data_IF_418685698116
#
_entry.id   IF_418685698116
#
_cell.length_a   1.000
_cell.length_b   1.000
_cell.length_c   1.000
_cell.angle_alpha   90.00
_cell.angle_beta   90.00
_cell.angle_gamma   90.00
#
_symmetry.space_group_name_H-M   'P 1'
#
loop_
_entity.id
_entity.type
_entity.pdbx_description
1 polymer ?
#
# COMPACT_ATOMS: atom_id res chain seq x y z
N UNK A 1 -34.48 -34.18 -16.48
CA UNK A 1 -32.92 -34.25 -16.22
C UNK A 1 -32.77 -33.05 -15.55
N UNK A 2 -32.77 -33.05 -14.00
CA UNK A 2 -32.41 -31.78 -13.31
C UNK A 2 -30.99 -31.99 -12.77
N UNK A 3 -29.91 -30.93 -13.39
CA UNK A 3 -28.67 -30.81 -12.73
C UNK A 3 -28.72 -30.04 -11.43
N UNK A 4 -28.43 -30.92 -10.41
CA UNK A 4 -27.82 -30.30 -8.82
C UNK A 4 -27.08 -29.49 -8.83
N UNK A 5 -26.86 -28.53 -8.67
CA UNK A 5 -25.95 -27.49 -8.22
C UNK A 5 -25.49 -27.71 -7.07
N UNK A 6 -24.55 -27.88 -6.43
CA UNK A 6 -23.67 -28.62 -5.17
C UNK A 6 -23.55 -27.11 -4.89
N UNK A 7 -24.42 -26.90 -3.32
CA UNK A 7 -24.47 -25.59 -2.89
C UNK A 7 -22.67 -26.12 -2.08
N UNK A 8 -21.22 -24.79 -2.43
CA UNK A 8 -20.59 -24.86 -1.60
C UNK A 8 -20.61 -24.24 -0.34
N UNK A 9 -21.41 -24.73 1.14
CA UNK A 9 -20.97 -24.44 2.35
C UNK A 9 -20.20 -23.56 2.86
N UNK A 10 -20.47 -22.32 2.84
CA UNK A 10 -19.92 -20.79 3.22
C UNK A 10 -19.66 -21.07 4.90
N UNK A 11 -19.12 -22.38 5.57
CA UNK A 11 -18.66 -22.65 6.86
C UNK A 11 -17.33 -22.66 6.82
N UNK A 12 -16.61 -21.63 6.23
CA UNK A 12 -14.96 -21.15 6.94
C UNK A 12 -15.16 -20.43 8.47
N UNK A 13 -14.45 -21.71 9.70
CA UNK A 13 -14.59 -20.55 10.70
C UNK A 13 -13.78 -19.31 11.05
N UNK A 14 -14.85 -18.29 10.93
CA UNK A 14 -14.02 -16.76 10.62
C UNK A 14 -14.40 -17.01 12.28
N UNK A 15 -13.13 -17.01 12.94
CA UNK A 15 -13.14 -16.68 14.34
C UNK A 15 -14.08 -15.30 14.69
N UNK A 16 -15.09 -15.81 15.30
CA UNK A 16 -15.55 -14.13 15.82
C UNK A 16 -15.52 -13.43 16.22
N UNK A 17 -15.12 -12.31 15.34
CA UNK A 17 -14.72 -10.79 15.60
C UNK A 17 -15.85 -9.45 15.68
N UNK A 18 -16.63 -9.98 16.77
CA UNK A 18 -18.50 -9.36 16.92
C UNK A 18 -17.63 -8.02 17.33
N UNK A 19 -16.43 -8.00 18.28
CA UNK A 19 -15.94 -7.19 18.82
C UNK A 19 -15.83 -5.73 18.05
N UNK A 20 -16.26 -5.06 18.65
CA UNK A 20 -16.12 -3.47 17.89
C UNK A 20 -14.71 -3.24 17.38
N UNK A 21 -14.47 -3.02 16.63
CA UNK A 21 -12.89 -2.24 16.42
C UNK A 21 -12.73 -0.54 17.05
N UNK A 22 -12.77 -0.89 17.83
CA UNK A 22 -12.64 0.08 18.86
C UNK A 22 -12.11 0.46 20.13
N UNK A 23 -11.30 1.43 20.38
CA UNK A 23 -10.43 1.21 21.94
C UNK A 23 -9.05 0.25 21.63
N UNK A 24 -8.53 -0.08 20.18
CA UNK A 24 -7.73 -0.59 20.18
C UNK A 24 -6.49 -0.11 19.59
N UNK A 25 -5.20 -1.08 19.71
CA UNK A 25 -4.02 -0.36 19.52
C UNK A 25 -3.45 -1.36 18.00
N UNK A 26 -3.64 -0.91 17.25
CA UNK A 26 -3.09 -0.74 15.92
C UNK A 26 -2.03 -0.60 15.46
N UNK A 27 -0.97 -1.43 15.43
CA UNK A 27 0.46 -1.81 14.78
C UNK A 27 0.69 -1.59 12.94
N UNK A 28 0.98 -0.58 12.25
CA UNK A 28 0.88 -1.06 11.03
C UNK A 28 1.99 -0.95 9.97
N UNK A 29 2.06 -1.51 9.11
CA UNK A 29 3.96 -1.83 8.46
C UNK A 29 3.25 -1.13 7.26
N UNK A 30 3.97 0.11 6.65
CA UNK A 30 3.26 0.53 5.44
C UNK A 30 4.48 1.25 4.55
N UNK A 31 4.06 2.15 3.76
CA UNK A 31 4.95 2.92 2.84
C UNK A 31 5.40 4.20 3.69
N UNK A 32 6.14 5.29 3.49
CA UNK A 32 6.57 6.45 4.35
C UNK A 32 5.25 7.11 4.38
N UNK A 33 4.96 7.88 5.75
CA UNK A 33 3.73 8.40 5.80
C UNK A 33 4.03 9.74 5.59
N UNK A 34 4.59 10.67 4.90
CA UNK A 34 5.02 11.71 4.09
C UNK A 34 4.77 11.43 2.38
N UNK A 35 4.88 10.18 2.05
CA UNK A 35 4.58 10.37 0.91
C UNK A 35 2.78 10.52 0.01
N UNK A 36 2.82 10.58 -1.14
CA UNK A 36 1.36 10.37 -1.38
C UNK A 36 0.12 9.59 -0.97
N UNK A 37 -0.49 10.07 0.11
CA UNK A 37 -1.75 9.27 0.54
C UNK A 37 -2.47 8.11 -0.52
N UNK A 38 -2.56 6.91 -0.12
CA UNK A 38 -3.32 5.53 -0.49
C UNK A 38 -4.17 5.11 0.53
N UNK A 39 -4.40 4.28 -0.35
CA UNK A 39 -6.16 3.28 -0.21
C UNK A 39 -5.88 3.22 1.36
N UNK A 40 -4.24 2.58 1.48
CA UNK A 40 -4.22 2.44 3.33
C UNK A 40 -3.97 3.53 4.36
N UNK A 41 -3.38 4.60 3.78
CA UNK A 41 -3.62 5.75 4.47
C UNK A 41 -4.70 6.51 4.95
N UNK A 42 -5.76 6.07 4.03
CA UNK A 42 -7.30 6.23 4.18
C UNK A 42 -7.47 5.54 5.32
N UNK A 43 -7.80 3.95 4.97
CA UNK A 43 -7.95 3.20 5.83
C UNK A 43 -7.72 3.44 7.50
N UNK A 44 -6.59 3.56 7.67
CA UNK A 44 -5.36 4.00 9.04
C UNK A 44 -6.44 5.18 9.29
N UNK A 45 -6.42 6.03 8.56
CA UNK A 45 -6.90 7.74 9.29
C UNK A 45 -8.62 7.56 9.34
N UNK A 46 -9.26 6.44 9.10
CA UNK A 46 -10.99 6.16 9.02
C UNK A 46 -10.81 5.27 10.68
N UNK A 47 -9.62 4.17 11.13
CA UNK A 47 -9.63 3.42 11.97
C UNK A 47 -8.85 4.08 12.96
N UNK A 48 -8.41 5.10 13.20
CA UNK A 48 -7.50 6.05 14.08
C UNK A 48 -8.67 7.15 14.99
N UNK A 49 -10.02 6.96 13.81
CA UNK A 49 -10.72 7.63 14.75
C UNK A 49 -10.95 7.52 16.51
N UNK A 50 -11.27 5.85 16.40
CA UNK A 50 -11.76 5.28 17.36
C UNK A 50 -10.31 4.35 17.97
N UNK A 51 -9.61 4.26 17.34
CA UNK A 51 -7.98 3.53 17.53
C UNK A 51 -6.83 4.30 17.94
N UNK A 52 -5.97 3.72 18.35
CA UNK A 52 -4.17 4.12 18.02
C UNK A 52 -3.45 3.41 17.35
N UNK A 53 -3.06 4.21 16.35
CA UNK A 53 -2.70 3.53 15.09
C UNK A 53 -0.51 3.99 15.57
N UNK A 54 0.19 2.78 15.50
CA UNK A 54 1.85 3.09 15.47
C UNK A 54 2.04 2.62 13.80
N UNK A 55 2.18 3.64 13.09
CA UNK A 55 2.35 3.70 11.64
C UNK A 55 4.10 3.24 11.75
N UNK A 56 4.24 2.25 10.68
CA UNK A 56 5.65 2.14 10.67
C UNK A 56 5.97 2.49 9.33
N UNK A 57 6.43 3.42 9.34
CA UNK A 57 7.60 3.70 7.65
C UNK A 57 7.99 2.50 6.58
N UNK A 58 8.31 2.59 5.63
CA UNK A 58 8.74 1.24 4.83
C UNK A 58 10.27 1.02 5.04
N UNK A 59 10.51 0.07 5.27
CA UNK A 59 11.66 -0.84 5.86
C UNK A 59 12.63 -1.26 4.65
N UNK A 60 11.95 -0.48 3.05
CA UNK A 60 12.84 -0.60 2.16
C UNK A 60 13.23 -1.80 1.05
N UNK A 61 12.68 -1.88 0.18
CA UNK A 61 12.68 -3.19 -0.53
C UNK A 61 14.05 -3.03 -1.37
N UNK A 62 14.62 -2.05 -1.89
CA UNK A 62 15.80 -1.71 -3.16
C UNK A 62 16.93 -2.18 -2.38
N UNK A 63 17.80 -2.60 -2.75
CA UNK A 63 19.40 -2.65 -2.47
C UNK A 63 19.69 -1.50 -2.85
N UNK A 64 20.61 -0.46 -2.10
CA UNK A 64 21.18 0.89 -2.54
C UNK A 64 21.66 0.58 -3.74
N UNK A 65 21.50 1.09 -5.10
CA UNK A 65 22.66 1.61 -6.22
C UNK A 65 23.50 2.09 -5.73
N UNK A 66 24.92 2.32 -5.87
CA UNK A 66 25.30 3.83 -5.30
C UNK A 66 25.48 5.22 -6.35
N UNK A 67 24.17 5.36 -5.90
CA UNK A 67 23.78 6.41 -6.64
C UNK A 67 23.72 7.66 -5.70
N UNK A 68 24.19 8.57 -5.64
CA UNK A 68 23.91 10.11 -4.94
C UNK A 68 22.69 10.29 -5.32
N UNK A 69 21.30 9.61 -4.89
CA UNK A 69 19.87 9.87 -5.04
C UNK A 69 19.81 8.52 -3.53
N UNK A 70 20.45 7.93 -3.19
CA UNK A 70 20.82 6.85 -2.20
C UNK A 70 21.01 7.41 -1.29
N UNK A 71 22.51 7.96 -1.39
CA UNK A 71 23.23 8.32 -0.11
C UNK A 71 22.02 9.41 0.18
N UNK A 72 21.27 10.56 -0.74
CA UNK A 72 20.00 11.40 -0.09
C UNK A 72 19.19 11.07 0.40
N UNK A 73 18.89 9.53 0.24
CA UNK A 73 18.18 8.68 1.10
C UNK A 73 18.18 8.54 2.03
N UNK A 74 19.31 7.58 1.85
CA UNK A 74 19.82 6.72 3.26
C UNK A 74 19.99 8.33 4.47
N UNK A 75 20.59 9.10 4.01
CA UNK A 75 20.99 10.38 5.28
C UNK A 75 19.40 11.08 5.47
N UNK A 76 18.77 11.33 4.85
CA UNK A 76 17.14 11.66 5.31
C UNK A 76 16.87 10.38 5.98
N UNK A 77 16.93 9.28 5.93
CA UNK A 77 16.43 8.03 6.89
C UNK A 77 17.09 7.83 7.88
N UNK A 78 18.42 8.75 8.06
CA UNK A 78 19.10 8.63 9.24
C UNK A 78 18.89 9.80 10.41
N UNK A 79 18.41 10.72 9.51
CA UNK A 79 17.91 11.81 10.32
C UNK A 79 16.62 11.67 10.73
N UNK A 80 15.69 11.07 9.96
CA UNK A 80 14.39 10.70 10.39
C UNK A 80 14.17 9.35 11.38
N UNK A 81 15.54 8.80 11.31
CA UNK A 81 15.46 8.27 12.56
C UNK A 81 16.03 8.40 13.82
N UNK A 82 16.59 9.36 13.85
CA UNK A 82 17.28 9.95 15.69
C UNK A 82 15.90 10.88 15.44
N UNK A 83 14.60 10.82 14.94
CA UNK A 83 13.52 12.02 15.67
C UNK A 83 12.55 10.68 16.27
N UNK A 84 12.36 10.60 17.51
CA UNK A 84 11.02 9.90 18.37
C UNK A 84 10.17 10.00 17.61
N UNK A 85 9.12 8.77 17.92
CA UNK A 85 7.97 8.51 17.74
C UNK A 85 7.15 9.95 17.83
N UNK A 86 6.82 10.81 16.47
CA UNK A 86 6.44 11.85 16.20
C UNK A 86 4.38 11.50 15.81
N UNK A 87 3.42 12.19 16.32
CA UNK A 87 2.11 12.28 15.95
C UNK A 87 1.71 13.48 14.64
N UNK A 88 1.56 13.02 13.58
CA UNK A 88 1.65 13.83 12.27
C UNK A 88 -0.50 14.60 12.62
N UNK A 89 -1.04 13.26 12.91
CA UNK A 89 -2.40 13.36 12.93
C UNK A 89 -3.44 12.63 14.20
N UNK A 90 -4.04 12.92 15.16
CA UNK A 90 -5.00 12.46 16.26
C UNK A 90 -4.74 11.06 16.26
N UNK A 91 -4.14 10.20 17.26
CA UNK A 91 -4.30 9.08 17.04
C UNK A 91 -3.30 8.11 16.27
N UNK A 92 -2.78 8.97 15.54
CA UNK A 92 -1.29 8.35 14.51
C UNK A 92 0.07 8.72 14.31
N UNK A 93 0.08 7.65 15.56
CA UNK A 93 1.81 7.87 15.70
C UNK A 93 3.02 7.61 14.77
N UNK A 94 3.75 7.94 14.23
CA UNK A 94 4.69 7.09 12.87
C UNK A 94 6.01 7.32 13.32
N UNK A 95 6.73 5.54 13.11
CA UNK A 95 8.22 5.59 13.60
C UNK A 95 8.77 5.30 12.30
N UNK A 96 9.72 6.37 12.05
CA UNK A 96 10.71 5.26 10.98
C UNK A 96 11.75 4.71 11.42
N UNK A 97 11.48 3.39 11.05
CA UNK A 97 12.77 2.41 11.42
C UNK A 97 14.39 2.57 10.49
N UNK A 98 15.26 1.87 10.86
CA UNK A 98 16.46 2.07 10.65
C UNK A 98 16.30 0.36 10.10
N UNK A 99 16.81 0.00 9.06
CA UNK A 99 17.56 -1.63 8.54
C UNK A 99 18.87 -1.70 7.17
N UNK A 100 18.99 -2.33 7.09
CA UNK A 100 19.63 -2.46 6.30
C UNK A 100 19.09 -3.78 4.92
N UNK A 101 19.59 -2.82 4.24
CA UNK A 101 18.59 -2.83 2.47
C UNK A 101 19.20 -3.87 1.97
N UNK A 102 19.66 -5.06 2.33
CA UNK A 102 20.28 -6.22 1.68
C UNK A 102 19.59 -7.33 2.69
N UNK A 103 18.43 -7.74 2.46
CA UNK A 103 17.43 -8.68 2.39
C UNK A 103 18.07 -10.19 1.88
N UNK A 104 18.72 -10.17 0.89
CA UNK A 104 19.25 -11.52 0.51
C UNK A 104 20.23 -12.03 1.36
N UNK A 105 21.24 -11.57 2.50
CA UNK A 105 21.78 -11.97 3.33
C UNK A 105 21.51 -12.55 4.45
N UNK A 106 21.37 -13.85 4.63
CA UNK A 106 20.59 -14.48 6.06
C UNK A 106 21.26 -13.63 7.44
N UNK A 107 22.74 -12.86 7.29
CA UNK A 107 23.14 -12.33 8.41
C UNK A 107 22.75 -11.22 8.74
N UNK A 108 22.47 -10.46 7.60
CA UNK A 108 21.65 -8.94 7.61
C UNK A 108 20.19 -9.42 8.02
N UNK A 109 19.61 -9.93 7.39
CA UNK A 109 17.88 -10.68 7.81
C UNK A 109 17.79 -10.50 9.40
N UNK A 110 18.79 -11.38 10.13
CA UNK A 110 19.03 -11.62 11.27
C UNK A 110 19.06 -10.59 12.40
N UNK A 111 20.29 -9.53 11.89
CA UNK A 111 20.40 -8.38 12.32
C UNK A 111 19.19 -7.42 12.40
N UNK A 112 18.71 -7.43 10.67
CA UNK A 112 17.32 -6.45 10.89
C UNK A 112 16.28 -7.10 12.09
N UNK A 113 15.99 -8.48 12.19
CA UNK A 113 15.05 -8.77 12.58
C UNK A 113 15.33 -8.57 14.20
N UNK A 114 16.37 -8.73 14.68
CA UNK A 114 16.60 -8.00 15.90
C UNK A 114 16.51 -6.63 15.97
N UNK A 115 17.01 -5.58 15.24
CA UNK A 115 17.26 -4.67 15.40
C UNK A 115 15.55 -3.50 14.91
N UNK A 116 15.15 -4.30 14.25
CA UNK A 116 13.87 -3.65 13.58
C UNK A 116 13.20 -4.29 15.03
N UNK A 117 12.71 -5.09 15.58
CA UNK A 117 11.86 -5.78 16.52
C UNK A 117 12.40 -4.67 17.74
N UNK A 118 13.63 -4.65 17.98
CA UNK A 118 13.81 -3.61 19.40
C UNK A 118 13.04 -2.08 19.18
N UNK A 119 13.17 -1.42 18.22
CA UNK A 119 12.86 -0.08 17.60
C UNK A 119 11.47 0.21 18.00
N UNK A 120 10.47 -1.30 17.40
CA UNK A 120 9.37 -1.07 17.36
C UNK A 120 8.52 -1.21 18.96
N UNK A 121 9.22 -2.33 19.29
CA UNK A 121 8.57 -2.67 20.96
C UNK A 121 9.28 -1.67 21.95
N UNK A 122 10.34 -0.70 21.56
CA UNK A 122 10.18 0.23 22.13
C UNK A 122 9.56 1.42 21.75
N UNK A 123 8.92 2.11 21.04
CA UNK A 123 7.93 2.61 20.35
C UNK A 123 6.43 1.94 20.88
N UNK A 124 6.10 0.79 20.58
CA UNK A 124 4.79 0.45 21.64
C UNK A 124 4.79 0.92 23.00
N UNK A 125 6.32 0.31 23.76
CA UNK A 125 6.58 0.68 25.34
C UNK A 125 6.07 1.93 25.41
N UNK A 126 6.53 2.75 24.72
CA UNK A 126 6.47 4.58 25.38
C UNK A 126 5.14 4.63 24.96
N UNK A 127 4.57 4.36 23.97
CA UNK A 127 3.14 4.82 23.63
C UNK A 127 2.17 3.67 24.72
N UNK A 128 2.53 3.08 25.27
CA UNK A 128 1.73 1.94 25.96
C UNK A 128 0.76 1.29 25.46
N UNK A 129 1.01 0.52 23.83
CA UNK A 129 0.67 -0.47 23.59
C UNK A 129 0.77 -1.73 23.49
N UNK A 130 -0.08 -2.57 24.00
CA UNK A 130 -0.07 -4.14 24.17
C UNK A 130 -1.08 -4.89 23.28
N UNK A 131 0.04 -5.99 22.96
CA UNK A 131 -1.16 -7.11 21.94
C UNK A 131 -1.82 -6.33 20.77
N UNK A 132 -1.35 -5.59 19.64
CA UNK A 132 -1.82 -4.72 18.94
C UNK A 132 -2.91 -5.59 17.74
N UNK A 133 -3.24 -4.83 17.10
CA UNK A 133 -3.64 -5.60 15.82
C UNK A 133 -2.55 -5.22 14.94
N UNK A 134 -1.65 -6.41 14.42
CA UNK A 134 -0.78 -5.99 13.30
C UNK A 134 -1.08 -6.20 11.53
N UNK A 135 -1.49 -5.06 11.15
CA UNK A 135 -1.74 -4.88 9.71
C UNK A 135 -0.25 -4.63 8.92
N UNK A 136 0.36 -5.20 8.02
CA UNK A 136 1.53 -5.74 6.94
C UNK A 136 0.40 -4.98 6.06
N UNK A 137 1.23 -4.70 5.21
CA UNK A 137 0.79 -4.16 3.92
C UNK A 137 2.12 -4.07 3.05
N UNK A 138 2.91 -4.45 3.79
CA UNK A 138 4.53 -4.34 3.36
C UNK A 138 5.41 -5.46 3.62
N UNK A 139 5.57 -6.65 2.80
CA UNK A 139 5.97 -7.85 2.95
C UNK A 139 7.47 -8.38 3.31
N UNK A 140 8.82 -6.98 3.58
CA UNK A 140 9.80 -6.64 4.45
C UNK A 140 9.34 -6.83 5.43
N UNK A 141 8.20 -6.31 6.37
CA UNK A 141 8.06 -6.67 7.66
C UNK A 141 7.84 -7.54 8.09
N UNK A 142 7.91 -8.67 7.16
CA UNK A 142 7.77 -10.08 7.11
C UNK A 142 9.13 -11.09 8.09
N UNK A 143 9.80 -10.05 8.39
CA UNK A 143 11.40 -10.22 9.70
C UNK A 143 11.05 -10.31 11.03
N UNK A 144 10.13 -9.47 10.93
CA UNK A 144 9.43 -9.38 12.46
C UNK A 144 8.12 -9.29 12.49
N UNK A 145 7.35 -9.03 11.39
CA UNK A 145 6.03 -9.82 11.82
C UNK A 145 5.54 -11.10 12.54
N UNK A 146 4.58 -11.16 13.31
CA UNK A 146 4.42 -12.59 14.10
C UNK A 146 5.55 -12.91 15.45
N UNK A 147 6.01 -11.25 15.80
CA UNK A 147 7.29 -11.98 16.86
C UNK A 147 6.53 -10.21 17.61
N UNK A 148 6.06 -9.50 17.74
CA UNK A 148 5.51 -8.49 18.51
C UNK A 148 5.27 -8.78 19.31
N UNK A 149 4.22 -9.65 20.28
CA UNK A 149 3.14 -9.98 20.70
C UNK A 149 1.97 -9.67 20.45
N UNK A 150 1.86 -9.26 18.98
CA UNK A 150 0.61 -9.02 18.45
C UNK A 150 -0.64 -10.22 18.99
N UNK A 151 -1.61 -9.26 18.74
CA UNK A 151 -2.96 -9.97 19.24
C UNK A 151 -3.57 -11.15 17.72
N UNK A 152 -3.25 -10.37 16.93
CA UNK A 152 -3.89 -10.64 15.46
C UNK A 152 -2.77 -10.53 14.62
N UNK A 153 -2.12 -11.21 13.90
CA UNK A 153 -1.56 -11.06 12.52
C UNK A 153 -2.23 -10.90 11.21
N UNK A 154 -2.09 -9.55 9.98
CA UNK A 154 -3.27 -9.37 9.00
C UNK A 154 -1.98 -9.27 8.22
N UNK A 155 -2.06 -9.65 7.31
CA UNK A 155 -1.75 -9.12 5.88
C UNK A 155 -2.79 -8.90 4.77
N UNK A 156 -2.48 -7.65 4.83
CA UNK A 156 -3.01 -6.92 4.10
C UNK A 156 -2.25 -6.55 2.33
N UNK A 157 -2.67 -7.46 1.14
CA UNK A 157 -1.97 -7.56 0.26
C UNK A 157 -3.15 -6.77 -0.82
N UNK A 158 -2.00 -5.60 -1.15
CA UNK A 158 -3.00 -4.63 -2.00
C UNK A 158 -2.42 -4.53 -3.61
N UNK A 159 -1.12 -4.91 -3.84
CA UNK A 159 -0.96 -5.57 -5.19
C UNK A 159 0.21 -6.48 -5.09
N UNK A 160 0.73 -6.78 -6.42
CA UNK A 160 1.48 -8.29 -7.13
C UNK A 160 3.00 -7.47 -6.74
N UNK A 161 3.45 -7.52 -5.59
CA UNK A 161 4.54 -7.09 -5.19
C UNK A 161 5.79 -7.37 -6.18
N UNK A 162 5.75 -8.88 -6.35
CA UNK A 162 6.91 -9.16 -7.09
C UNK A 162 7.50 -8.70 -8.35
N UNK A 163 6.01 -8.15 -8.95
CA UNK A 163 6.28 -7.64 -10.47
C UNK A 163 6.40 -6.25 -10.39
N UNK A 164 6.84 -5.81 -9.37
CA UNK A 164 7.53 -4.02 -9.50
C UNK A 164 8.96 -3.87 -9.94
N UNK A 165 8.84 -3.04 -10.86
CA UNK A 165 10.43 -3.02 -11.41
C UNK A 165 11.20 -2.57 -10.31
N UNK A 166 12.45 -3.10 -10.39
CA UNK A 166 14.14 -2.92 -9.64
C UNK A 166 13.81 -3.73 -7.65
N UNK A 167 12.76 -4.76 -8.29
CA UNK A 167 12.43 -5.44 -6.56
C UNK A 167 13.06 -6.77 -7.09
N UNK A 168 14.24 -7.38 -5.83
CA UNK A 168 14.37 -8.60 -5.70
C UNK A 168 13.42 -9.36 -5.62
N UNK A 169 12.70 -10.02 -6.75
CA UNK A 169 11.19 -10.67 -6.63
C UNK A 169 11.26 -11.99 -6.13
N UNK A 170 12.22 -12.71 -6.30
CA UNK A 170 12.17 -13.86 -5.42
C UNK A 170 12.52 -13.86 -3.80
N UNK A 171 13.21 -12.98 -3.90
CA UNK A 171 13.54 -13.19 -2.38
C UNK A 171 12.67 -12.58 -1.68
N UNK A 172 11.88 -11.53 -1.97
CA UNK A 172 10.19 -10.86 -1.56
C UNK A 172 9.28 -11.96 -1.91
N UNK A 173 9.08 -12.67 -2.51
CA UNK A 173 7.86 -13.49 -2.56
C UNK A 173 8.18 -14.63 -2.05
N UNK A 174 9.40 -15.26 -1.29
CA UNK A 174 9.38 -15.95 -0.06
C UNK A 174 9.16 -15.62 1.01
N UNK A 175 9.43 -14.13 1.03
CA UNK A 175 8.72 -13.20 2.19
C UNK A 175 7.53 -13.64 2.73
N UNK A 176 6.84 -12.81 1.35
CA UNK A 176 5.32 -12.60 1.21
C UNK A 176 5.15 -14.63 1.45
N UNK A 177 5.20 -15.55 1.05
CA UNK A 177 4.59 -16.64 0.87
C UNK A 177 4.74 -16.88 2.73
N UNK A 178 6.43 -16.81 3.47
CA UNK A 178 6.43 -17.26 4.69
C UNK A 178 5.30 -15.91 5.84
N UNK A 179 4.78 -14.75 5.28
CA UNK A 179 4.22 -13.87 6.02
C UNK A 179 2.85 -14.54 5.70
N UNK A 180 2.13 -14.54 4.82
CA UNK A 180 0.88 -15.09 4.54
C UNK A 180 0.62 -16.57 5.18
N UNK A 181 1.72 -17.73 5.33
CA UNK A 181 1.31 -19.26 6.04
C UNK A 181 1.27 -18.71 7.60
N UNK A 182 2.09 -17.47 7.81
CA UNK A 182 1.94 -17.02 9.68
C UNK A 182 0.87 -15.83 9.98
N UNK A 183 0.47 -15.31 8.81
CA UNK A 183 -1.02 -14.51 8.94
C UNK A 183 -2.57 -15.36 9.28
N UNK A 184 -2.84 -14.49 10.27
CA UNK A 184 -4.17 -14.87 11.14
C UNK A 184 -5.11 -14.64 10.14
N UNK A 185 -4.84 -13.92 9.70
CA UNK A 185 -5.97 -13.41 8.34
C UNK A 185 -5.43 -12.90 7.09
N UNK A 186 -5.64 -12.97 5.92
CA UNK A 186 -4.85 -12.32 4.53
C UNK A 186 -5.97 -11.91 3.83
N UNK A 187 -6.03 -10.30 3.84
CA UNK A 187 -7.04 -9.49 3.06
C UNK A 187 -6.14 -9.03 1.61
N UNK A 188 -7.20 -9.47 0.84
CA UNK A 188 -6.40 -8.92 -0.81
C UNK A 188 -7.63 -8.35 -1.75
N UNK A 189 -7.35 -7.27 -1.79
CA UNK A 189 -7.91 -6.22 -2.44
C UNK A 189 -8.36 -6.41 -4.56
N UNK A 190 -8.07 -7.66 -5.14
CA UNK A 190 -8.34 -7.97 -5.93
C UNK A 190 -8.67 -9.13 -5.98
N UNK A 191 -9.45 -9.51 -6.74
CA UNK A 191 -10.07 -11.27 -7.39
C UNK A 191 -8.68 -11.73 -7.86
N UNK A 192 -7.82 -11.10 -8.71
CA UNK A 192 -6.67 -11.86 -9.53
C UNK A 192 -5.71 -12.41 -8.11
N UNK A 193 -5.59 -11.21 -7.29
CA UNK A 193 -4.66 -11.21 -6.02
C UNK A 193 -5.47 -12.75 -5.28
N UNK A 194 -6.93 -12.55 -4.94
CA UNK A 194 -7.11 -14.15 -4.01
C UNK A 194 -6.65 -14.89 -4.96
N UNK A 195 -6.82 -15.68 -6.07
CA UNK A 195 -6.58 -16.61 -7.00
C UNK A 195 -5.15 -17.09 -6.67
N UNK A 196 -4.07 -16.13 -6.77
CA UNK A 196 -3.17 -16.47 -6.31
C UNK A 196 -2.63 -16.41 -4.94
N UNK A 197 -2.80 -16.16 -3.88
CA UNK A 197 -3.04 -15.85 -2.48
C UNK A 197 -3.56 -17.21 -1.88
N UNK A 198 -4.39 -16.97 -1.91
CA UNK A 198 -5.71 -18.55 -1.50
C UNK A 198 -5.26 -19.63 -1.25
N UNK A 199 -4.36 -20.18 -1.95
CA UNK A 199 -3.29 -21.08 -1.21
C UNK A 199 -2.29 -21.24 0.24
N UNK A 200 -2.24 -20.31 -0.29
CA UNK A 200 -1.16 -19.60 0.92
C UNK A 200 -1.41 -19.59 2.69
N UNK A 201 -2.60 -19.54 2.58
CA UNK A 201 -3.58 -19.13 3.57
C UNK A 201 -4.91 -19.52 3.72
N UNK A 202 -5.58 -20.46 4.25
CA UNK A 202 -6.85 -20.84 4.28
C UNK A 202 -8.14 -19.94 4.33
N UNK A 203 -7.68 -18.39 5.73
CA UNK A 203 -7.87 -17.19 6.33
C UNK A 203 -8.18 -16.14 4.96
N UNK A 204 -8.29 -16.73 3.48
CA UNK A 204 -8.02 -15.43 2.97
C UNK A 204 -9.14 -14.46 2.49
N UNK A 205 -9.36 -13.68 2.09
CA UNK A 205 -11.01 -12.74 2.30
C UNK A 205 -10.29 -11.83 1.08
N UNK A 206 -11.83 -11.78 -0.16
CA UNK A 206 -11.32 -10.58 -0.56
C UNK A 206 -11.90 -9.59 -0.73
N UNK A 207 -11.16 -8.25 -0.17
CA UNK A 207 -11.87 -6.98 0.37
C UNK A 207 -11.55 -5.87 -1.10
N UNK A 208 -12.40 -5.37 -1.54
CA UNK A 208 -12.06 -3.94 -2.35
C UNK A 208 -11.69 -3.24 -1.81
N UNK A 209 -10.85 -2.26 -2.96
CA UNK A 209 -10.85 -1.13 -2.46
C UNK A 209 -12.48 -0.09 -2.12
N UNK A 210 -12.72 0.30 -0.92
CA UNK A 210 -13.61 1.57 -0.58
C UNK A 210 -12.67 3.25 -1.59
N UNK A 211 -14.06 4.00 -1.67
CA UNK A 211 -13.99 5.49 -2.19
C UNK A 211 -14.29 6.16 -1.05
N UNK A 212 -13.91 7.15 -0.78
CA UNK A 212 -14.79 8.17 -0.03
C UNK A 212 -15.55 8.82 -1.40
N UNK A 213 -16.78 8.02 -1.32
CA UNK A 213 -17.85 8.38 -1.81
C UNK A 213 -18.77 9.53 -1.98
N UNK A 214 -18.74 10.54 -0.64
CA UNK A 214 -18.90 11.83 -0.29
C UNK A 214 -18.66 13.32 -0.91
N UNK A 215 -16.56 12.37 -1.09
CA UNK A 215 -15.63 13.36 -1.95
C UNK A 215 -15.73 13.36 -3.34
N UNK A 216 -15.87 12.42 -4.04
CA UNK A 216 -16.18 11.60 -5.45
C UNK A 216 -17.32 12.13 -5.79
N UNK A 217 -18.38 12.45 -5.29
CA UNK A 217 -19.87 12.60 -5.83
C UNK A 217 -19.92 13.98 -5.75
N UNK A 218 -18.86 15.01 -5.29
CA UNK A 218 -18.99 16.66 -5.69
C UNK A 218 -18.41 16.71 -7.12
N UNK A 219 -17.92 15.96 -7.96
CA UNK A 219 -17.58 16.13 -9.13
C UNK A 219 -18.96 15.90 -9.63
N UNK A 220 -20.57 15.47 -9.30
CA UNK A 220 -21.78 16.11 -10.12
C UNK A 220 -22.08 17.45 -9.24
N UNK A 221 -21.48 17.79 -8.74
CA UNK A 221 -22.17 19.24 -8.28
C UNK A 221 -22.00 20.35 -8.73
N UNK A 222 -23.44 21.08 -9.31
CA UNK A 222 -22.88 22.39 -10.26
C UNK A 222 -21.97 23.43 -9.75
N UNK A 223 -21.69 23.87 -8.20
CA UNK A 223 -21.03 24.45 -7.86
C UNK A 223 -19.23 23.82 -7.53
N UNK A 224 -19.25 22.88 -8.11
CA UNK A 224 -18.03 21.95 -7.99
C UNK A 224 -17.07 22.81 -9.05
N UNK A 225 -16.37 23.96 -9.30
CA UNK A 225 -15.26 24.79 -10.00
C UNK A 225 -14.28 23.89 -10.63
N UNK A 226 -14.52 23.67 -11.96
CA UNK A 226 -13.54 22.99 -13.03
C UNK A 226 -12.65 24.08 -13.28
N UNK A 227 -11.07 23.73 -12.73
CA UNK A 227 -10.05 24.51 -13.28
C UNK A 227 -9.95 24.91 -14.58
N UNK A 228 -9.81 26.21 -15.16
CA UNK A 228 -9.72 26.80 -16.00
C UNK A 228 -8.99 26.42 -16.84
N UNK A 229 -7.83 25.67 -16.73
CA UNK A 229 -7.09 24.52 -17.45
C UNK A 229 -7.85 23.44 -18.90
N UNK A 230 -8.61 23.39 -17.09
CA UNK A 230 -9.85 22.09 -18.17
C UNK A 230 -10.88 22.47 -18.74
N UNK A 231 -11.32 23.22 -18.27
CA UNK A 231 -12.32 24.14 -18.92
C UNK A 231 -12.18 24.61 -20.17
N UNK A 232 -11.32 24.98 -20.31
CA UNK A 232 -10.89 25.23 -21.96
C UNK A 232 -10.86 24.48 -22.86
N UNK A 233 -10.56 23.10 -22.51
CA UNK A 233 -9.97 21.67 -23.81
C UNK A 233 -11.28 21.58 -23.94
N UNK A 234 -11.32 21.11 -25.69
CA UNK A 234 -12.17 20.42 -26.35
C UNK A 234 -12.93 19.34 -25.65
N UNK A 235 -14.40 18.90 -25.81
CA UNK A 235 -15.56 17.82 -25.56
C UNK A 235 -15.15 16.81 -26.61
N UNK A 236 -15.51 15.48 -26.10
CA UNK A 236 -15.16 15.22 -24.16
C UNK A 236 -13.60 15.04 -23.83
N UNK A 237 -13.88 15.30 -22.63
CA UNK A 237 -12.28 15.08 -22.03
C UNK A 237 -12.45 13.41 -21.55
N UNK A 238 -11.03 12.92 -22.44
CA UNK A 238 -11.18 11.32 -21.80
C UNK A 238 -9.86 11.61 -20.77
N UNK A 239 -10.27 11.22 -19.21
CA UNK A 239 -8.99 11.43 -18.43
C UNK A 239 -8.39 10.14 -18.01
N UNK A 240 -7.05 10.46 -17.73
CA UNK A 240 -6.24 9.31 -16.40
C UNK A 240 -5.95 10.35 -15.41
N UNK A 241 -6.25 10.04 -13.91
CA UNK A 241 -5.07 10.68 -12.94
C UNK A 241 -4.42 9.63 -11.93
N UNK A 242 -3.10 9.63 -11.92
CA UNK A 242 -2.52 8.90 -10.96
C UNK A 242 -1.11 9.27 -11.31
N UNK A 243 -0.22 8.19 -10.91
CA UNK A 243 1.04 8.24 -11.07
C UNK A 243 1.66 7.88 -12.65
N UNK A 244 1.82 8.42 -14.04
CA UNK A 244 1.95 7.98 -15.21
C UNK A 244 3.49 7.37 -14.67
N UNK A 245 3.98 6.14 -14.88
CA UNK A 245 4.54 5.28 -14.70
C UNK A 245 4.93 3.89 -16.00
N UNK A 246 6.19 3.27 -15.37
CA UNK A 246 6.14 2.31 -16.65
C UNK A 246 5.32 0.81 -16.68
N UNK A 247 4.11 1.25 -16.00
CA UNK A 247 3.15 0.29 -15.98
C UNK A 247 2.02 0.79 -17.17
N UNK A 248 1.82 2.00 -17.28
CA UNK A 248 0.83 2.85 -17.73
C UNK A 248 1.37 2.42 -19.15
N UNK A 249 -0.16 1.85 -20.17
CA UNK A 249 0.43 1.56 -21.63
C UNK A 249 0.41 2.54 -22.61
N UNK A 250 1.65 3.44 -22.80
CA UNK A 250 1.01 4.79 -23.83
C UNK A 250 0.53 4.32 -24.62
N UNK A 251 1.13 2.94 -25.56
CA UNK A 251 0.15 2.67 -26.91
C UNK A 251 -1.26 3.23 -26.86
N UNK A 252 -1.85 2.64 -26.07
CA UNK A 252 -3.27 2.21 -25.68
C UNK A 252 -3.40 4.06 -25.61
N UNK A 253 -3.05 4.71 -25.18
CA UNK A 253 -3.24 6.28 -24.88
C UNK A 253 -2.97 7.00 -26.20
N UNK A 254 -1.80 6.60 -26.73
CA UNK A 254 -2.05 7.37 -28.19
C UNK A 254 -2.52 6.58 -29.23
N UNK A 255 -3.55 5.37 -29.14
CA UNK A 255 -4.58 4.97 -29.85
C UNK A 255 -6.06 5.69 -29.25
N UNK A 256 -5.89 5.74 -28.02
CA UNK A 256 -7.13 6.60 -27.74
C UNK A 256 -7.21 7.72 -28.70
N UNK A 257 -5.91 8.62 -28.89
CA UNK A 257 -6.09 9.73 -28.74
C UNK A 257 -6.08 10.35 -29.91
N UNK A 258 -5.56 8.92 -31.00
CA UNK A 258 -5.74 8.80 -32.57
C UNK A 258 -6.97 8.58 -32.69
N UNK A 259 -7.82 8.06 -31.88
CA UNK A 259 -9.39 7.20 -32.53
C UNK A 259 -9.96 8.72 -32.37
N UNK A 260 -9.82 9.30 -31.65
CA UNK A 260 -10.79 10.58 -31.09
C UNK A 260 -10.39 11.87 -30.85
N UNK A 261 -9.57 12.19 -32.09
CA UNK A 261 -9.34 13.58 -32.54
C UNK A 261 -9.99 14.77 -32.03
N UNK A 262 -10.98 14.88 -31.79
CA UNK A 262 -12.10 15.87 -31.52
C UNK A 262 -12.00 15.63 -29.80
N UNK A 263 -11.66 14.86 -28.91
CA UNK A 263 -11.60 14.93 -27.85
C UNK A 263 -10.41 15.19 -27.03
N UNK A 264 -9.96 15.94 -25.56
CA UNK A 264 -9.05 16.19 -25.42
C UNK A 264 -8.45 14.56 -24.27
N UNK A 265 -7.43 14.10 -24.39
CA UNK A 265 -6.96 13.27 -23.78
C UNK A 265 -5.42 14.19 -22.92
N UNK A 266 -6.22 13.57 -21.42
CA UNK A 266 -6.15 14.31 -20.26
C UNK A 266 -4.84 13.45 -19.11
N UNK A 267 -4.22 13.54 -18.84
CA UNK A 267 -2.84 12.71 -18.05
C UNK A 267 -2.65 13.92 -16.44
N UNK A 268 -3.36 13.51 -15.36
CA UNK A 268 -3.44 14.45 -14.29
C UNK A 268 -2.45 13.37 -13.95
N UNK A 269 -0.66 13.85 -13.44
CA UNK A 269 -0.27 13.20 -12.16
C UNK A 269 1.24 13.47 -12.52
N UNK A 270 2.36 12.61 -11.98
CA UNK A 270 3.48 12.54 -11.73
C UNK A 270 4.08 12.27 -12.61
N UNK A 271 4.70 12.03 -13.42
CA UNK A 271 5.40 11.11 -14.40
C UNK A 271 6.62 10.65 -14.19
N UNK A 272 7.08 9.55 -14.32
CA UNK A 272 8.17 8.95 -13.73
C UNK A 272 9.01 8.11 -14.89
N UNK A 273 7.69 8.06 -16.11
CA UNK A 273 8.43 7.72 -17.30
C UNK A 273 8.88 7.98 -18.13
N UNK A 274 8.92 7.77 -19.66
CA UNK A 274 9.29 8.54 -20.90
C UNK A 274 7.68 8.68 -21.46
N UNK A 275 7.74 9.69 -21.88
CA UNK A 275 5.79 10.22 -22.13
C UNK A 275 6.67 11.27 -23.68
N UNK A 276 7.29 11.04 -23.96
CA UNK A 276 7.53 12.07 -25.76
C UNK A 276 7.29 11.50 -26.56
N UNK A 277 6.39 10.88 -26.54
CA UNK A 277 5.25 10.01 -27.66
C UNK A 277 4.40 10.24 -27.62
N UNK A 278 3.31 11.03 -26.14
CA UNK A 278 2.12 11.46 -26.03
C UNK A 278 2.46 12.49 -25.85
N UNK A 279 3.42 13.49 -26.01
CA UNK A 279 3.63 15.10 -26.10
C UNK A 279 3.67 15.30 -27.50
N UNK A 280 3.66 14.69 -28.57
CA UNK A 280 3.64 14.97 -30.08
C UNK A 280 2.56 14.86 -30.30
N UNK A 281 1.44 14.53 -29.46
CA UNK A 281 -0.03 14.56 -29.94
C UNK A 281 -0.87 15.63 -29.59
N UNK A 282 -1.42 16.22 -30.56
CA UNK A 282 -2.20 17.57 -30.64
C UNK A 282 -2.97 17.36 -29.34
N UNK A 283 -4.19 16.76 -29.37
CA UNK A 283 -5.03 16.26 -28.63
C UNK A 283 -4.82 15.70 -26.96
N UNK A 284 -3.66 15.47 -26.73
CA UNK A 284 -3.08 15.01 -25.52
C UNK A 284 -2.44 16.58 -24.36
N UNK A 285 -2.33 16.20 -23.21
CA UNK A 285 -2.44 17.47 -22.33
C UNK A 285 -2.07 16.75 -21.12
#
# INVERSE_FOLDING_TARGET
MMTTTTGVTEESVVKDWSGELRGRDILCFSHDWSGDPLSKTHLMRLLARDNRVLWVNSIGYRAPTASKADLSRAFKKLAAAATPVREPEPNIFVLNPLAVPAYGSPAVRAFNRRFLRWQVRRAMRRLGFTRPLNFVFNPAASVIAGALGEEMLIYYCVDEYTQFTGVASQSLAELEVGLMRRSDLVIVSAERLYQSKAAHNPNTILVRHGVDFAHFRRALDPETRVPEDLARLPRPVIGFFGLVADWVDMDILARVAGSFPEASVVLLGKTTTDVSALERIPNVH
#
